data_IF_712061801878
#
_entry.id   IF_712061801878
#
_cell.length_a   1.000
_cell.length_b   1.000
_cell.length_c   1.000
_cell.angle_alpha   90.00
_cell.angle_beta   90.00
_cell.angle_gamma   90.00
#
_symmetry.space_group_name_H-M   'P 1'
#
loop_
_entity.id
_entity.type
_entity.pdbx_description
1 polymer ?
#
# COMPACT_ATOMS: atom_id res chain seq x y z
N UNK A 1 22.39 35.82 -6.49
CA UNK A 1 22.08 34.86 -5.91
C UNK A 1 21.28 33.53 -6.38
N UNK A 2 21.91 32.48 -6.26
CA UNK A 2 21.67 31.24 -6.95
C UNK A 2 20.33 30.50 -6.48
N UNK A 3 19.38 30.63 -7.13
CA UNK A 3 17.89 29.97 -6.62
C UNK A 3 18.32 28.61 -6.48
N UNK A 4 17.96 28.01 -5.26
CA UNK A 4 17.89 26.62 -5.06
C UNK A 4 16.77 25.71 -5.62
N UNK A 5 16.57 25.66 -6.87
CA UNK A 5 15.48 24.97 -7.63
C UNK A 5 15.89 23.31 -6.33
N UNK A 6 14.64 23.22 -5.51
CA UNK A 6 14.44 21.96 -4.68
C UNK A 6 13.62 20.90 -5.34
N UNK A 7 14.47 20.31 -5.78
CA UNK A 7 13.75 19.07 -6.66
C UNK A 7 12.58 18.24 -5.71
N UNK A 8 11.33 18.28 -6.58
CA UNK A 8 10.30 17.89 -5.59
C UNK A 8 10.73 16.07 -5.69
N UNK A 9 10.87 15.69 -4.81
CA UNK A 9 11.56 14.42 -4.52
C UNK A 9 9.60 13.62 -4.38
N UNK A 10 10.33 12.48 -5.30
CA UNK A 10 9.43 10.95 -5.69
C UNK A 10 8.74 10.86 -4.12
N UNK A 11 7.62 10.73 -3.52
CA UNK A 11 7.70 9.87 -2.25
C UNK A 11 8.90 8.58 -1.65
N UNK A 12 9.17 8.62 -0.67
CA UNK A 12 10.43 8.03 -0.17
C UNK A 12 9.66 6.18 0.02
N UNK A 13 10.17 5.35 -0.85
CA UNK A 13 9.56 3.88 -0.42
C UNK A 13 9.67 3.98 1.34
N UNK A 14 8.15 2.88 1.68
CA UNK A 14 7.97 2.24 3.62
C UNK A 14 8.42 1.26 3.03
N UNK A 15 9.70 0.67 3.97
CA UNK A 15 10.35 -0.33 4.67
C UNK A 15 9.77 -1.02 5.78
N UNK A 16 9.65 -2.07 6.28
CA UNK A 16 9.04 -2.78 7.44
C UNK A 16 9.57 -3.89 7.63
N UNK A 17 10.13 -4.70 8.66
CA UNK A 17 10.83 -6.25 8.62
C UNK A 17 10.20 -6.01 9.94
N UNK A 18 9.89 -7.56 10.02
CA UNK A 18 9.50 -7.99 11.71
C UNK A 18 9.76 -9.54 11.45
N UNK A 19 10.48 -9.83 12.46
CA UNK A 19 10.57 -11.20 13.18
C UNK A 19 9.47 -12.11 13.82
N UNK A 20 8.96 -12.85 13.05
CA UNK A 20 7.94 -13.89 13.79
C UNK A 20 7.88 -14.86 14.11
N UNK A 21 7.83 -15.77 15.32
CA UNK A 21 7.87 -16.89 15.52
C UNK A 21 6.97 -18.20 14.85
N UNK A 22 6.21 -17.52 13.88
CA UNK A 22 5.18 -18.62 13.15
C UNK A 22 6.51 -19.05 11.44
N UNK A 23 5.91 -19.80 11.54
CA UNK A 23 6.32 -20.67 10.35
C UNK A 23 6.08 -20.27 8.89
N UNK A 24 6.50 -19.88 7.50
CA UNK A 24 6.27 -19.07 6.27
C UNK A 24 4.95 -19.40 5.81
N UNK A 25 4.25 -20.42 6.18
CA UNK A 25 2.85 -21.65 5.59
C UNK A 25 1.86 -20.23 6.06
N UNK A 26 2.31 -20.07 7.92
CA UNK A 26 0.98 -19.68 8.60
C UNK A 26 1.11 -18.20 7.91
N UNK A 27 1.92 -17.89 8.14
CA UNK A 27 2.48 -16.17 7.81
C UNK A 27 1.81 -15.82 6.57
N UNK A 28 1.94 -17.19 5.63
CA UNK A 28 1.68 -17.02 4.17
C UNK A 28 0.10 -17.14 4.34
N UNK A 29 -0.33 -17.28 5.13
CA UNK A 29 -2.42 -17.52 4.88
C UNK A 29 -2.63 -16.31 5.26
N UNK A 30 -2.08 -15.81 6.33
CA UNK A 30 -2.46 -14.49 6.65
C UNK A 30 -2.23 -13.65 6.16
N UNK A 31 -1.52 -13.51 4.97
CA UNK A 31 -1.67 -12.89 3.68
C UNK A 31 -2.43 -13.06 2.72
N UNK A 32 -3.05 -14.13 2.66
CA UNK A 32 -3.44 -14.65 0.98
C UNK A 32 -5.12 -14.80 1.42
N UNK A 33 -5.38 -15.48 2.73
CA UNK A 33 -6.53 -15.66 2.67
C UNK A 33 -7.58 -14.57 3.58
N UNK A 34 -8.76 -14.36 2.74
CA UNK A 34 -9.35 -12.54 2.65
C UNK A 34 -10.09 -12.32 4.30
N UNK A 35 -10.49 -13.89 5.23
CA UNK A 35 -10.78 -13.86 6.34
C UNK A 35 -9.84 -13.24 7.21
N UNK A 36 -8.73 -14.13 7.11
CA UNK A 36 -7.16 -13.82 7.93
C UNK A 36 -6.30 -12.21 7.78
N UNK A 37 -6.38 -11.76 6.32
CA UNK A 37 -6.26 -10.83 6.36
C UNK A 37 -6.89 -9.04 6.65
N UNK A 38 -8.09 -9.61 6.31
CA UNK A 38 -9.00 -9.00 7.00
C UNK A 38 -8.86 -8.73 8.64
N UNK A 39 -8.38 -9.39 9.27
CA UNK A 39 -8.53 -9.54 10.57
C UNK A 39 -7.24 -8.66 11.11
N UNK A 40 -6.18 -8.20 10.60
CA UNK A 40 -4.71 -7.43 10.96
C UNK A 40 -5.16 -6.06 10.02
N UNK A 41 -5.67 -6.40 9.05
CA UNK A 41 -5.33 -4.94 7.87
C UNK A 41 -7.05 -5.12 7.30
N UNK A 42 -7.60 -4.94 6.23
CA UNK A 42 -8.96 -4.28 5.57
C UNK A 42 -9.67 -5.73 5.02
N UNK A 43 -10.94 -5.23 5.45
CA UNK A 43 -12.07 -6.35 4.87
C UNK A 43 -11.67 -6.60 2.87
N UNK A 44 -11.76 -7.77 2.55
CA UNK A 44 -11.26 -7.70 1.01
C UNK A 44 -11.77 -9.31 0.66
N UNK A 45 -11.57 -9.10 -0.35
CA UNK A 45 -11.83 -10.21 -1.85
C UNK A 45 -11.04 -11.02 -2.21
N UNK A 46 -9.51 -11.00 -1.59
CA UNK A 46 -8.23 -11.35 -2.39
C UNK A 46 -8.26 -12.73 -3.09
N UNK A 47 -7.73 -12.71 -4.30
CA UNK A 47 -7.61 -14.55 -4.90
C UNK A 47 -6.10 -14.50 -4.93
N UNK A 48 -5.53 -15.45 -4.28
CA UNK A 48 -4.03 -15.77 -4.41
C UNK A 48 -3.49 -16.50 -5.86
N UNK A 49 -3.70 -15.46 -6.72
CA UNK A 49 -3.35 -15.87 -8.39
C UNK A 49 -2.75 -14.70 -9.09
N UNK A 50 -1.70 -14.40 -9.53
CA UNK A 50 -1.19 -13.79 -10.25
C UNK A 50 -2.29 -13.19 -11.29
N UNK A 51 -2.73 -12.00 -11.50
CA UNK A 51 -3.39 -10.70 -13.15
C UNK A 51 -4.72 -11.25 -12.05
N UNK A 52 -5.01 -11.59 -10.93
CA UNK A 52 -5.95 -11.58 -10.07
C UNK A 52 -6.30 -9.96 -9.73
N UNK A 53 -7.90 -9.43 -9.86
CA UNK A 53 -8.29 -8.15 -9.34
C UNK A 53 -9.17 -8.34 -7.71
N UNK A 54 -8.43 -7.40 -6.71
CA UNK A 54 -9.42 -7.93 -5.34
C UNK A 54 -9.42 -6.36 -5.36
N UNK A 55 -10.53 -6.22 -4.25
CA UNK A 55 -10.18 -4.65 -3.60
C UNK A 55 -10.26 -5.19 -2.02
N UNK A 56 -9.79 -3.58 -1.79
CA UNK A 56 -9.84 -3.90 0.34
C UNK A 56 -11.11 -2.38 0.20
N UNK A 57 -11.81 -2.62 1.03
CA UNK A 57 -12.72 -1.83 1.83
C UNK A 57 -12.23 -1.15 2.22
N UNK A 58 -11.98 0.30 1.32
CA UNK A 58 -11.57 1.36 2.15
C UNK A 58 -12.45 1.95 2.71
N UNK A 59 -11.79 3.24 3.93
CA UNK A 59 -12.91 4.20 4.61
C UNK A 59 -14.14 4.57 3.69
N UNK A 60 -13.47 5.45 2.71
CA UNK A 60 -14.49 6.20 1.98
C UNK A 60 -14.57 5.30 0.19
N UNK A 61 -13.59 4.74 -0.15
CA UNK A 61 -13.33 4.11 -1.87
C UNK A 61 -12.91 3.23 -1.75
N UNK A 62 -13.02 1.76 -2.16
CA UNK A 62 -12.44 0.95 -2.42
C UNK A 62 -11.07 1.33 -2.50
N UNK A 63 -10.32 0.38 -2.14
CA UNK A 63 -8.55 0.50 -2.68
C UNK A 63 -8.46 -0.31 -3.96
N UNK A 64 -8.39 -0.43 -5.44
CA UNK A 64 -8.45 -1.35 -6.23
C UNK A 64 -6.69 -2.19 -6.06
N UNK A 65 -6.34 -3.41 -6.47
CA UNK A 65 -5.57 -3.86 -6.38
C UNK A 65 -5.57 -5.08 -7.08
N UNK A 66 -4.27 -5.65 -7.68
CA UNK A 66 -4.04 -6.75 -8.81
C UNK A 66 -2.79 -7.44 -7.82
N UNK A 67 -3.26 -8.70 -8.30
CA UNK A 67 -1.71 -9.44 -7.56
C UNK A 67 -0.84 -9.45 -9.22
N UNK A 68 0.83 -8.77 -8.67
CA UNK A 68 1.36 -8.93 -9.78
C UNK A 68 2.48 -10.01 -10.07
N UNK A 69 2.67 -10.83 -9.07
CA UNK A 69 3.33 -12.13 -8.73
C UNK A 69 3.55 -12.49 -7.48
N UNK A 70 3.36 -13.95 -7.22
CA UNK A 70 2.90 -14.46 -6.57
C UNK A 70 3.82 -15.78 -6.48
N UNK A 71 4.46 -16.08 -5.47
CA UNK A 71 5.01 -17.32 -5.07
C UNK A 71 4.73 -17.99 -3.47
N UNK A 72 3.99 -18.98 -3.73
CA UNK A 72 3.33 -19.51 -2.21
C UNK A 72 4.47 -19.78 -0.94
N UNK A 73 4.24 -19.30 0.15
CA UNK A 73 5.24 -18.82 1.33
C UNK A 73 6.68 -17.79 1.05
N UNK A 74 6.68 -17.28 0.00
CA UNK A 74 8.00 -16.45 -0.38
C UNK A 74 7.74 -15.35 -0.22
N UNK A 75 6.65 -14.97 -1.68
CA UNK A 75 6.68 -13.25 -1.95
C UNK A 75 5.18 -13.18 -2.73
N UNK A 76 4.60 -12.05 -1.79
CA UNK A 76 3.75 -11.62 -2.14
C UNK A 76 3.65 -10.25 -3.08
N UNK A 77 3.11 -9.96 -4.57
CA UNK A 77 3.14 -8.27 -4.74
C UNK A 77 1.98 -7.99 -5.46
N UNK A 78 1.34 -7.10 -5.37
CA UNK A 78 0.35 -6.64 -5.92
C UNK A 78 0.01 -4.86 -6.19
N UNK A 79 -0.16 -4.34 -7.12
CA UNK A 79 -0.42 -3.04 -6.60
C UNK A 79 -1.69 -2.49 -5.46
N UNK A 80 -1.58 -1.42 -5.49
CA UNK A 80 -2.41 -0.46 -4.96
C UNK A 80 -2.86 0.78 -5.13
N UNK A 81 -4.32 1.22 -5.85
CA UNK A 81 -4.55 2.54 -6.44
C UNK A 81 -5.56 2.90 -5.25
N UNK A 82 -5.51 3.98 -4.78
CA UNK A 82 -6.45 5.42 -3.93
C UNK A 82 -6.93 5.88 -5.19
N UNK A 83 -8.44 6.00 -5.37
CA UNK A 83 -8.70 6.90 -5.58
C UNK A 83 -9.67 8.18 -5.05
N UNK A 84 -9.10 9.28 -5.50
CA UNK A 84 -9.92 10.31 -4.79
C UNK A 84 -11.48 10.55 -4.87
N UNK A 85 -11.99 10.46 -3.66
CA UNK A 85 -13.52 10.60 -3.50
C UNK A 85 -13.48 12.53 -4.24
N UNK A 86 -14.54 12.73 -5.50
CA UNK A 86 -14.68 13.73 -5.71
C UNK A 86 -15.08 14.99 -4.90
N UNK A 87 -15.33 14.79 -3.62
CA UNK A 87 -16.01 15.40 -2.95
C UNK A 87 -15.56 16.42 -1.88
N UNK A 88 -14.22 15.68 -1.03
CA UNK A 88 -13.72 16.60 -0.20
C UNK A 88 -11.81 17.04 -0.89
N UNK A 89 -12.14 18.68 -0.49
CA UNK A 89 -10.77 19.12 -0.65
C UNK A 89 -9.67 18.79 0.54
N UNK A 90 -9.78 18.06 1.35
CA UNK A 90 -9.17 17.94 1.95
C UNK A 90 -8.62 16.19 2.59
N UNK A 91 -9.09 15.40 1.42
CA UNK A 91 -8.36 14.21 1.09
C UNK A 91 -7.42 14.55 0.26
N UNK A 92 -6.41 13.09 0.47
CA UNK A 92 -5.34 12.47 -0.05
C UNK A 92 -5.34 12.31 -1.55
N UNK A 93 -4.40 12.76 -1.75
CA UNK A 93 -4.60 12.78 -3.53
C UNK A 93 -4.74 11.43 -4.02
N UNK A 94 -4.96 10.92 -4.58
CA UNK A 94 -5.37 9.86 -5.73
C UNK A 94 -3.73 9.35 -5.70
N UNK A 95 -3.56 8.06 -5.73
CA UNK A 95 -2.23 7.64 -5.88
C UNK A 95 -2.28 6.12 -6.37
N UNK A 96 -1.40 5.48 -7.63
CA UNK A 96 -0.73 4.25 -7.58
C UNK A 96 0.70 4.51 -6.74
N UNK A 97 0.92 2.43 -6.77
CA UNK A 97 1.53 2.29 -5.67
C UNK A 97 1.89 0.94 -6.11
N UNK A 98 2.71 -0.04 -5.19
CA UNK A 98 2.80 -1.28 -5.03
C UNK A 98 3.25 -1.85 -3.66
N UNK A 99 3.16 -2.88 -3.46
CA UNK A 99 3.20 -3.52 -1.68
C UNK A 99 3.95 -4.90 -2.16
N UNK A 100 4.63 -5.10 -1.75
CA UNK A 100 5.60 -6.33 -2.12
C UNK A 100 5.83 -7.16 -0.57
N UNK A 101 5.43 -8.18 -0.33
CA UNK A 101 5.88 -8.81 1.16
C UNK A 101 6.86 -10.18 1.12
N UNK A 102 8.02 -9.84 1.37
CA UNK A 102 8.71 -11.23 1.24
C UNK A 102 9.15 -12.16 2.70
N UNK A 103 9.04 -13.35 2.77
CA UNK A 103 8.83 -14.24 3.62
C UNK A 103 10.56 -14.99 3.40
N UNK A 104 11.32 -14.82 4.49
CA UNK A 104 12.31 -15.82 4.93
C UNK A 104 11.92 -16.93 5.63
N UNK A 105 12.39 -17.60 5.62
CA UNK A 105 12.39 -18.76 6.99
C UNK A 105 13.56 -18.59 7.46
N UNK A 106 13.51 -18.43 8.79
CA UNK A 106 14.33 -17.87 10.31
C UNK A 106 15.04 -19.60 10.69
N UNK A 107 16.44 -19.40 11.10
CA UNK A 107 17.21 -20.76 11.34
C UNK A 107 16.30 -21.22 12.57
N UNK A 108 15.39 -20.51 13.69
CA UNK A 108 14.79 -21.07 14.55
C UNK A 108 13.24 -21.59 14.01
N UNK A 109 13.19 -21.52 12.43
CA UNK A 109 11.86 -22.38 12.20
C UNK A 109 11.03 -21.31 11.84
N UNK A 110 11.11 -19.82 12.60
CA UNK A 110 9.80 -18.92 12.05
C UNK A 110 10.15 -18.07 10.85
N UNK A 111 9.70 -16.63 10.85
CA UNK A 111 9.91 -16.28 9.33
C UNK A 111 10.61 -14.54 9.80
N UNK A 112 11.29 -14.03 9.14
CA UNK A 112 11.35 -13.03 8.71
C UNK A 112 10.49 -12.63 7.47
N UNK A 113 9.92 -11.89 8.17
CA UNK A 113 8.74 -10.56 7.30
C UNK A 113 9.46 -9.60 6.58
N UNK A 114 9.18 -9.08 5.68
CA UNK A 114 9.65 -7.70 5.16
C UNK A 114 8.30 -7.46 4.12
N UNK A 115 8.24 -6.03 4.48
CA UNK A 115 7.32 -5.16 4.03
C UNK A 115 7.87 -4.34 3.09
N UNK A 116 7.72 -3.89 1.99
CA UNK A 116 7.80 -3.13 0.56
C UNK A 116 6.89 -2.39 0.36
N UNK A 117 6.22 -0.76 0.64
CA UNK A 117 5.48 0.11 0.10
C UNK A 117 5.90 0.96 -0.86
N UNK A 118 6.13 1.18 -2.34
CA UNK A 118 7.07 1.28 -3.23
C UNK A 118 6.62 2.04 -4.35
N UNK A 119 7.20 2.96 -5.06
CA UNK A 119 6.55 3.51 -6.27
C UNK A 119 5.11 3.94 -6.24
N UNK A 120 5.26 5.16 -5.55
CA UNK A 120 4.36 6.23 -4.94
C UNK A 120 4.41 7.00 -6.55
N UNK A 121 2.91 6.92 -7.63
CA UNK A 121 2.92 8.00 -8.39
C UNK A 121 1.41 8.66 -8.17
N UNK A 122 1.57 9.92 -8.48
CA UNK A 122 0.18 10.62 -8.13
C UNK A 122 -0.62 9.92 -9.47
N UNK A 123 -1.93 9.41 -9.42
CA UNK A 123 -2.79 9.42 -10.01
C UNK A 123 -3.40 10.53 -10.74
N UNK A 124 -3.06 10.70 -12.27
CA UNK A 124 -3.26 11.91 -12.96
C UNK A 124 -5.12 12.03 -12.91
N UNK A 125 -5.47 12.82 -12.04
CA UNK A 125 -6.47 13.38 -12.04
C UNK A 125 -6.95 13.46 -13.68
N UNK A 126 -8.21 12.83 -13.60
CA UNK A 126 -8.61 12.92 -15.56
C UNK A 126 -8.91 14.50 -15.68
N UNK A 127 -8.21 15.12 -16.09
CA UNK A 127 -8.77 17.02 -16.10
C UNK A 127 -9.46 16.83 -17.53
N UNK A 128 -11.22 17.08 -17.11
CA UNK A 128 -12.30 17.80 -17.69
C UNK A 128 -11.30 18.98 -17.77
N UNK A 129 -10.99 19.78 -19.49
CA UNK A 129 -10.45 20.73 -19.27
C UNK A 129 -11.50 21.67 -19.45
N UNK A 130 -12.10 22.66 -18.35
CA UNK A 130 -13.02 24.07 -18.78
C UNK A 130 -11.97 24.84 -18.70
N UNK A 131 -11.73 25.90 -19.38
CA UNK A 131 -10.72 27.20 -19.46
C UNK A 131 -11.04 28.16 -18.21
N UNK A 132 -10.76 28.90 -17.27
CA UNK A 132 -11.04 29.63 -16.51
C UNK A 132 -9.42 30.11 -15.89
N UNK A 133 -9.19 31.93 -16.28
CA UNK A 133 -7.75 32.29 -15.43
C UNK A 133 -7.93 32.52 -13.78
N UNK A 134 -6.46 32.38 -13.12
CA UNK A 134 -6.68 33.12 -12.16
C UNK A 134 -5.92 32.48 -11.03
N UNK A 135 -4.75 33.05 -10.56
CA UNK A 135 -3.20 33.19 -9.66
C UNK A 135 -3.46 32.68 -8.30
N UNK A 136 -2.34 31.73 -8.13
CA UNK A 136 -2.07 31.96 -6.49
C UNK A 136 -1.82 30.09 -5.61
N UNK A 137 -0.94 29.68 -5.94
CA UNK A 137 -0.59 28.08 -5.34
C UNK A 137 0.18 28.47 -3.69
N UNK A 138 0.02 28.47 -2.74
CA UNK A 138 0.41 28.04 -1.65
C UNK A 138 0.05 26.88 -0.59
N UNK A 139 0.37 26.20 -0.55
CA UNK A 139 -0.17 24.62 0.04
C UNK A 139 1.13 24.03 1.08
N UNK A 140 1.52 24.85 2.05
CA UNK A 140 2.46 24.30 2.92
C UNK A 140 1.51 23.05 3.55
N UNK A 141 1.58 21.41 3.22
CA UNK A 141 0.99 20.90 3.88
C UNK A 141 2.08 19.18 4.03
N UNK A 142 3.04 19.39 4.83
CA UNK A 142 3.55 18.47 5.62
C UNK A 142 2.69 17.44 6.52
N UNK A 143 2.13 15.89 5.96
CA UNK A 143 1.96 15.23 6.83
C UNK A 143 2.41 13.74 6.14
N UNK A 144 2.82 12.78 6.79
CA UNK A 144 3.36 11.86 6.46
C UNK A 144 2.44 11.11 6.48
N UNK A 145 2.19 9.94 5.24
CA UNK A 145 0.46 9.16 5.43
C UNK A 145 1.52 8.02 6.59
N UNK A 146 0.23 7.33 6.84
CA UNK A 146 0.84 6.32 7.93
C UNK A 146 0.13 5.42 6.64
N UNK A 147 0.98 4.61 6.07
CA UNK A 147 0.17 3.94 5.09
C UNK A 147 -0.74 2.41 6.07
N UNK A 148 -1.56 1.91 5.63
CA UNK A 148 -2.39 1.15 6.36
C UNK A 148 -2.00 -0.45 6.66
N UNK A 149 -0.11 -0.15 5.79
CA UNK A 149 0.29 -1.51 5.89
C UNK A 149 1.29 -1.29 6.72
N UNK A 150 1.06 -0.84 7.67
CA UNK A 150 2.27 -0.57 9.09
C UNK A 150 1.53 -1.62 10.04
N UNK A 151 2.97 -2.83 10.29
CA UNK A 151 2.21 -4.15 10.60
C UNK A 151 2.17 -3.65 12.19
N UNK A 152 0.56 -3.77 12.54
CA UNK A 152 0.04 -3.49 14.29
C UNK A 152 0.72 -5.09 14.52
N UNK A 153 1.23 -4.71 15.77
CA UNK A 153 1.90 -5.61 16.34
C UNK A 153 0.67 -7.07 17.17
N UNK A 154 -0.16 -6.93 16.56
CA UNK A 154 -1.27 -8.02 16.47
C UNK A 154 -1.19 -9.49 15.76
N UNK A 155 -0.22 -9.62 15.62
CA UNK A 155 -0.03 -10.72 15.15
C UNK A 155 0.16 -12.31 16.28
N UNK A 156 -0.37 -11.95 17.17
CA UNK A 156 -0.49 -12.82 18.69
C UNK A 156 -1.74 -13.36 17.88
N UNK A 157 -1.80 -14.74 18.17
CA UNK A 157 -2.83 -15.89 18.44
C UNK A 157 -4.22 -15.98 17.47
N UNK A 158 -3.67 -16.81 16.47
CA UNK A 158 -4.51 -18.39 16.19
C UNK A 158 -4.04 -19.51 16.80
#
# INVERSE_FOLDING_TARGET
>A
MMATKNPQAAPAPLNFECELAEPPEKVWRALTEPELLAAWMMPNDILPQAGKRFAFVGPDTPIECEVLNIEPGKLLRYSWRERSSAEDDNQLPAFDSVVTFTLERTVSGGTHLRILHDGFVPAAHAAVAIAGAGCGLSLDARKNPIAANAPCMMLRAA
#
